data_IF_457669851017
#
_entry.id   IF_457669851017
#
_cell.length_a   1.000
_cell.length_b   1.000
_cell.length_c   1.000
_cell.angle_alpha   90.00
_cell.angle_beta   90.00
_cell.angle_gamma   90.00
#
_symmetry.space_group_name_H-M   'P 1'
#
loop_
_entity.id
_entity.type
_entity.pdbx_description
1 polymer ?
#
# COMPACT_ATOMS: atom_id res chain seq x y z
N UNK A 1 11.14 23.86 18.18
CA UNK A 1 10.38 22.93 17.49
C UNK A 1 11.20 22.53 15.71
N UNK A 2 11.57 21.37 16.04
CA UNK A 2 12.46 20.71 14.85
C UNK A 2 11.55 20.17 13.75
N UNK A 3 11.65 21.18 12.61
CA UNK A 3 11.03 20.73 11.06
C UNK A 3 11.08 19.23 10.78
N UNK A 4 9.93 18.40 10.28
CA UNK A 4 10.19 16.87 9.65
C UNK A 4 11.21 17.27 8.51
N UNK A 5 11.61 16.05 8.86
CA UNK A 5 12.83 15.46 7.93
C UNK A 5 12.39 15.60 6.03
N UNK A 6 12.58 16.32 5.41
CA UNK A 6 12.27 16.38 3.84
C UNK A 6 12.93 14.84 3.22
N UNK A 7 12.45 14.18 2.16
CA UNK A 7 12.80 12.84 1.53
C UNK A 7 12.61 12.84 0.57
N UNK A 8 13.37 12.13 -0.17
CA UNK A 8 13.18 11.83 -1.93
C UNK A 8 13.01 10.08 -1.51
N UNK A 9 12.17 9.89 -2.81
CA UNK A 9 11.84 8.42 -2.67
C UNK A 9 12.90 8.02 -3.79
N UNK A 10 13.94 7.02 -3.54
CA UNK A 10 14.97 6.49 -4.74
C UNK A 10 14.73 5.19 -5.46
N UNK A 11 13.67 4.22 -4.65
CA UNK A 11 13.76 3.07 -5.01
C UNK A 11 12.45 2.91 -4.50
N UNK A 12 11.10 1.83 -4.70
CA UNK A 12 10.24 0.70 -4.31
C UNK A 12 10.17 -0.10 -4.79
N UNK A 13 10.22 -1.64 -3.95
CA UNK A 13 10.26 -3.18 -4.28
C UNK A 13 9.27 -3.23 -3.82
N UNK A 14 8.13 -3.95 -4.33
CA UNK A 14 6.84 -4.93 -3.76
C UNK A 14 7.39 -6.79 -3.82
N UNK A 15 6.76 -6.88 -2.48
CA UNK A 15 7.21 -8.37 -2.67
C UNK A 15 6.01 -9.16 -2.07
N UNK A 16 5.71 -10.10 -2.07
CA UNK A 16 4.24 -11.31 -1.54
C UNK A 16 4.90 -12.35 -0.76
N UNK A 17 3.98 -12.45 -0.09
CA UNK A 17 4.23 -14.42 0.58
C UNK A 17 2.97 -15.02 0.63
N UNK A 18 2.86 -16.03 0.48
CA UNK A 18 1.80 -16.38 0.84
C UNK A 18 1.77 -16.99 2.83
N UNK A 19 0.30 -16.56 3.67
CA UNK A 19 0.48 -16.69 4.88
C UNK A 19 -0.52 -17.72 5.10
N UNK A 20 -0.33 -18.74 5.60
CA UNK A 20 -1.35 -19.52 6.47
C UNK A 20 -1.49 -19.13 8.33
N UNK A 21 -2.58 -18.66 8.43
CA UNK A 21 -3.22 -18.61 10.00
C UNK A 21 -3.00 -19.75 10.70
N UNK A 22 -2.57 -19.74 11.52
CA UNK A 22 -2.45 -20.35 13.40
C UNK A 22 -3.67 -21.37 13.65
N UNK A 23 -4.51 -20.35 13.33
CA UNK A 23 -6.06 -20.36 13.79
C UNK A 23 -7.06 -20.03 12.59
N UNK A 24 -8.10 -20.01 12.35
CA UNK A 24 -9.39 -19.61 11.38
C UNK A 24 -9.77 -17.99 12.00
N UNK A 25 -9.48 -16.59 10.95
CA UNK A 25 -9.62 -15.92 11.86
C UNK A 25 -10.96 -15.18 11.06
N UNK A 26 -12.41 -14.78 11.97
CA UNK A 26 -13.03 -14.73 10.97
C UNK A 26 -13.94 -12.76 11.39
N UNK A 27 -14.05 -12.38 10.85
CA UNK A 27 -14.35 -11.32 10.48
C UNK A 27 -15.39 -10.53 9.19
N UNK A 28 -16.57 -10.09 9.93
CA UNK A 28 -17.12 -9.99 9.18
C UNK A 28 -18.13 -11.23 8.59
N UNK A 29 -18.01 -11.40 7.27
CA UNK A 29 -18.95 -12.40 6.35
C UNK A 29 -17.49 -13.58 5.84
N UNK A 30 -16.24 -13.39 6.31
CA UNK A 30 -15.49 -14.15 6.15
C UNK A 30 -14.47 -14.75 7.23
N UNK A 31 -14.30 -16.09 6.76
CA UNK A 31 -13.34 -16.92 8.02
C UNK A 31 -11.95 -16.91 7.06
N UNK A 32 -10.89 -16.40 7.12
CA UNK A 32 -9.66 -16.05 6.80
C UNK A 32 -8.93 -17.43 7.43
N UNK A 33 -8.34 -18.48 6.88
CA UNK A 33 -7.28 -19.40 6.92
C UNK A 33 -5.66 -19.20 6.17
N UNK A 34 -5.96 -18.68 5.54
CA UNK A 34 -4.90 -17.90 4.69
C UNK A 34 -5.11 -16.69 3.63
N UNK A 35 -4.45 -16.07 3.38
CA UNK A 35 -4.15 -15.05 2.74
C UNK A 35 -2.64 -14.64 2.31
N UNK A 36 -2.52 -14.08 0.99
CA UNK A 36 -0.87 -12.81 0.64
C UNK A 36 -0.91 -11.88 2.01
N UNK A 37 0.52 -11.78 2.28
CA UNK A 37 1.01 -10.69 2.94
C UNK A 37 1.99 -9.96 1.49
N UNK A 38 1.66 -8.45 1.63
CA UNK A 38 2.71 -7.70 0.87
C UNK A 38 3.82 -7.38 1.76
N UNK A 39 4.76 -7.09 0.95
CA UNK A 39 5.96 -6.16 1.87
C UNK A 39 6.44 -4.91 0.83
N UNK A 40 6.84 -3.56 1.66
CA UNK A 40 7.23 -2.87 0.55
C UNK A 40 8.54 -2.16 1.58
N UNK A 41 9.98 -2.37 0.61
CA UNK A 41 10.94 -1.85 0.63
C UNK A 41 11.31 -0.54 0.33
N UNK A 42 11.48 0.24 1.15
CA UNK A 42 11.34 2.14 -0.04
C UNK A 42 13.22 2.64 0.34
N UNK A 43 13.45 3.00 -0.55
CA UNK A 43 15.03 3.80 -0.42
C UNK A 43 14.59 5.11 -0.58
N UNK A 44 14.98 5.52 0.40
CA UNK A 44 14.52 7.10 0.78
C UNK A 44 15.94 7.96 1.15
N UNK A 45 16.38 8.85 0.28
CA UNK A 45 17.07 9.94 0.24
C UNK A 45 16.97 11.16 0.97
N UNK A 46 18.19 11.54 2.04
CA UNK A 46 17.58 12.97 3.04
C UNK A 46 18.50 13.87 2.18
N UNK A 47 18.19 14.91 2.75
CA UNK A 47 18.73 16.67 2.43
C UNK A 47 19.99 16.27 2.16
N UNK A 48 20.59 15.79 3.78
CA UNK A 48 21.93 15.80 4.53
C UNK A 48 22.78 14.42 2.71
N UNK A 49 22.02 13.96 2.02
CA UNK A 49 22.53 13.32 1.07
C UNK A 49 22.56 11.70 1.59
N UNK A 50 22.19 11.53 2.64
CA UNK A 50 21.98 10.31 2.96
C UNK A 50 21.25 9.46 2.86
N UNK A 51 21.25 7.95 2.18
CA UNK A 51 19.92 7.27 1.36
C UNK A 51 20.06 5.75 2.86
N UNK A 52 18.75 5.40 2.94
CA UNK A 52 18.62 3.69 3.51
C UNK A 52 17.36 3.58 3.41
N UNK A 53 17.52 2.33 3.02
CA UNK A 53 16.47 1.40 3.12
C UNK A 53 15.50 0.91 4.42
N UNK A 54 14.22 1.45 4.02
CA UNK A 54 12.86 0.79 5.06
C UNK A 54 12.12 -0.24 4.60
N UNK A 55 11.36 -0.81 5.32
CA UNK A 55 10.73 -2.12 5.01
C UNK A 55 9.21 -1.47 6.03
N UNK A 56 8.05 -2.19 5.52
CA UNK A 56 6.55 -2.60 5.83
C UNK A 56 6.33 -3.83 4.90
N UNK A 57 4.84 -4.19 6.25
CA UNK A 57 4.35 -5.33 5.96
C UNK A 57 3.15 -5.13 6.44
N UNK A 58 2.09 -5.93 5.02
CA UNK A 58 0.61 -5.85 5.47
C UNK A 58 -0.11 -6.81 5.28
N UNK A 59 -0.84 -7.72 5.68
CA UNK A 59 -1.74 -8.68 5.77
C UNK A 59 -2.71 -8.20 4.48
N UNK A 60 -2.70 -8.89 3.11
CA UNK A 60 -3.82 -8.07 2.41
C UNK A 60 -5.56 -8.96 2.76
N UNK A 61 -5.81 -8.98 3.34
CA UNK A 61 -7.55 -9.02 4.25
C UNK A 61 -8.50 -8.99 3.07
N UNK A 62 -9.30 -9.77 2.61
CA UNK A 62 -10.05 -9.79 1.56
C UNK A 62 -11.43 -9.06 2.14
N UNK A 63 -12.05 -8.35 2.19
CA UNK A 63 -13.58 -7.95 2.84
C UNK A 63 -13.32 -6.70 3.91
N UNK A 64 -12.09 -6.13 3.71
CA UNK A 64 -11.69 -5.25 4.69
C UNK A 64 -12.17 -4.05 4.43
N UNK A 65 -12.07 -3.43 3.12
CA UNK A 65 -12.44 -2.33 2.03
C UNK A 65 -12.99 -2.60 1.55
N UNK A 66 -13.38 -3.14 0.30
CA UNK A 66 -14.42 -3.85 -0.15
C UNK A 66 -15.49 -4.97 0.21
N UNK A 67 -16.03 -5.07 0.43
CA UNK A 67 -17.67 -5.68 1.28
C UNK A 67 -18.38 -6.29 0.16
N UNK A 68 -18.53 -5.89 -1.69
CA UNK A 68 -18.76 -6.37 -2.46
C UNK A 68 -19.13 -8.35 -2.58
N UNK A 69 -19.97 -8.64 -2.15
CA UNK A 69 -20.27 -10.43 -2.71
C UNK A 69 -19.83 -10.47 -3.76
N UNK A 70 -20.35 -9.89 -4.39
CA UNK A 70 -20.15 -10.25 -6.24
C UNK A 70 -18.64 -10.29 -6.42
N UNK A 71 -17.85 -9.67 -5.49
CA UNK A 71 -16.07 -10.29 -5.77
C UNK A 71 -15.68 -11.64 -4.53
N UNK A 72 -14.71 -12.66 -5.38
CA UNK A 72 -13.97 -13.37 -4.44
C UNK A 72 -13.18 -12.78 -3.38
N UNK A 73 -12.93 -13.41 -3.02
CA UNK A 73 -11.32 -13.02 -2.22
C UNK A 73 -10.65 -13.01 -2.86
N UNK A 74 -9.88 -13.67 -4.07
CA UNK A 74 -8.87 -13.51 -5.15
C UNK A 74 -9.05 -12.37 -5.35
N UNK A 75 -10.20 -11.83 -6.18
CA UNK A 75 -10.46 -10.05 -6.58
C UNK A 75 -10.02 -9.20 -5.72
N UNK A 76 -10.32 -9.67 -4.15
CA UNK A 76 -10.00 -8.39 -3.25
C UNK A 76 -8.20 -8.57 -3.23
N UNK A 77 -7.85 -9.16 -3.45
CA UNK A 77 -6.46 -9.26 -3.05
C UNK A 77 -5.68 -8.96 -4.87
N UNK A 78 -6.22 -9.02 -5.43
CA UNK A 78 -5.90 -8.42 -7.13
C UNK A 78 -6.18 -6.30 -6.68
N UNK A 79 -7.49 -5.97 -6.46
CA UNK A 79 -7.60 -5.02 -6.18
C UNK A 79 -6.60 -4.57 -5.06
N UNK A 80 -5.98 -5.07 -4.12
CA UNK A 80 -4.45 -4.67 -2.88
C UNK A 80 -3.12 -4.43 -4.20
N UNK A 81 -3.29 -5.45 -4.72
CA UNK A 81 -1.88 -5.29 -5.53
C UNK A 81 -1.78 -4.40 -6.62
N UNK A 82 -3.44 -4.09 -6.87
CA UNK A 82 -3.57 -2.84 -7.66
C UNK A 82 -2.87 -1.56 -7.07
N UNK A 83 -3.85 -1.45 -6.09
CA UNK A 83 -3.26 -0.22 -5.35
C UNK A 83 -1.96 -0.21 -4.59
N UNK A 84 -1.35 -0.79 -4.47
CA UNK A 84 0.26 -1.03 -4.07
C UNK A 84 1.56 -0.63 -5.02
N UNK A 85 0.58 -0.87 -6.76
CA UNK A 85 1.39 -0.82 -7.51
C UNK A 85 1.19 0.81 -7.80
N UNK A 86 -0.26 1.12 -8.17
CA UNK A 86 -0.80 2.86 -8.24
C UNK A 86 0.37 3.58 -7.54
N UNK A 87 0.63 3.55 -5.96
CA UNK A 87 1.37 4.21 -5.06
C UNK A 87 3.11 3.74 -5.60
N UNK A 88 3.45 2.72 -5.91
CA UNK A 88 4.88 2.44 -5.91
C UNK A 88 4.99 3.34 -7.25
N UNK A 89 4.21 3.51 -8.28
CA UNK A 89 4.34 3.71 -9.06
C UNK A 89 4.39 5.42 -9.50
N UNK A 90 3.66 6.10 -8.81
CA UNK A 90 3.64 7.33 -8.18
C UNK A 90 4.42 8.08 -7.54
N UNK A 91 5.00 7.88 -6.56
CA UNK A 91 6.09 8.03 -5.29
C UNK A 91 7.25 8.73 -6.20
N UNK A 92 8.00 8.25 -6.46
CA UNK A 92 9.18 8.86 -7.55
C UNK A 92 9.27 9.95 -8.29
N UNK A 93 7.68 10.52 -8.65
CA UNK A 93 7.60 11.38 -9.29
C UNK A 93 7.49 13.07 -8.65
N UNK A 94 7.66 13.03 -7.61
CA UNK A 94 7.78 14.28 -6.66
C UNK A 94 9.32 14.59 -6.10
N UNK A 95 9.61 15.73 -5.89
CA UNK A 95 10.75 16.05 -5.50
C UNK A 95 10.69 16.25 -3.88
N UNK A 96 11.84 16.61 -3.22
CA UNK A 96 11.69 16.54 -1.86
C UNK A 96 10.53 17.09 -0.80
N UNK A 97 10.33 16.53 0.33
CA UNK A 97 8.99 16.76 0.79
C UNK A 97 8.67 15.67 2.36
N UNK A 98 8.63 16.14 3.23
CA UNK A 98 8.34 15.52 4.11
C UNK A 98 7.51 14.32 4.10
N UNK A 99 7.54 12.87 4.64
CA UNK A 99 6.84 12.02 4.92
C UNK A 99 5.28 12.29 4.54
N UNK A 100 4.54 13.28 5.44
CA UNK A 100 3.52 13.57 5.27
C UNK A 100 2.70 14.05 4.20
N UNK A 101 4.25 15.43 3.57
CA UNK A 101 3.62 16.17 2.79
C UNK A 101 3.23 15.30 0.99
N UNK A 102 4.52 14.47 1.36
CA UNK A 102 4.67 13.15 0.01
C UNK A 102 2.82 12.24 0.18
N UNK A 103 2.57 12.06 1.33
CA UNK A 103 1.44 11.11 1.52
C UNK A 103 -0.02 12.11 1.22
N UNK A 104 -0.34 13.05 1.54
CA UNK A 104 -0.92 14.20 1.39
C UNK A 104 -1.09 14.90 -0.77
N UNK A 105 0.25 14.84 -1.22
CA UNK A 105 0.25 15.05 -2.85
C UNK A 105 -0.90 13.80 -3.23
N UNK A 106 -0.43 12.64 -2.23
CA UNK A 106 -0.68 11.40 -3.72
C UNK A 106 -2.10 11.28 -3.15
N UNK A 107 -2.69 11.56 -1.95
CA UNK A 107 -3.54 11.38 -1.77
C UNK A 107 -5.29 10.91 -2.31
N UNK A 108 -5.49 11.71 -2.87
CA UNK A 108 -6.62 12.52 -4.19
C UNK A 108 -5.95 11.71 -5.10
N UNK A 109 -4.30 11.61 -5.34
CA UNK A 109 -4.34 11.47 -7.45
C UNK A 109 -4.38 9.99 -7.44
N UNK A 110 -4.29 8.93 -6.24
CA UNK A 110 -4.27 8.23 -5.55
C UNK A 110 -5.89 7.12 -5.82
N UNK A 111 -6.45 7.84 -5.02
CA UNK A 111 -8.11 7.80 -5.10
C UNK A 111 -8.22 7.92 -6.84
N UNK A 112 -8.24 9.21 -7.69
CA UNK A 112 -8.73 9.04 -8.60
C UNK A 112 -8.13 8.29 -9.45
N UNK A 113 -6.76 7.97 -9.87
CA UNK A 113 -6.19 6.70 -10.35
C UNK A 113 -6.98 5.06 -10.25
N UNK A 114 -7.01 5.31 -8.76
CA UNK A 114 -7.76 3.67 -8.48
C UNK A 114 -9.45 3.76 -8.96
N UNK A 115 -10.00 4.84 -8.93
CA UNK A 115 -11.14 4.71 -9.37
C UNK A 115 -11.29 4.33 -11.21
N UNK A 116 -9.69 4.55 -11.63
CA UNK A 116 -10.07 4.28 -13.31
C UNK A 116 -9.75 2.89 -13.40
N UNK A 117 -9.45 2.13 -12.18
CA UNK A 117 -9.47 0.88 -11.83
C UNK A 117 -10.49 0.07 -11.32
N UNK A 118 -11.57 0.91 -11.13
CA UNK A 118 -12.60 0.64 -10.71
C UNK A 118 -12.71 0.12 -9.14
N UNK A 119 -11.63 0.89 -8.45
CA UNK A 119 -11.27 0.48 -6.81
C UNK A 119 -12.10 1.10 -6.10
N UNK A 120 -12.01 0.60 -5.45
CA UNK A 120 -13.18 1.19 -3.90
C UNK A 120 -12.39 2.50 -3.61
N UNK A 121 -12.83 2.73 -3.60
CA UNK A 121 -12.21 4.21 -2.52
C UNK A 121 -11.15 4.03 -1.37
N UNK A 122 -11.74 3.10 -1.07
CA UNK A 122 -11.06 3.14 0.84
C UNK A 122 -10.07 1.85 0.68
N UNK A 123 -9.65 1.72 -1.48
CA UNK A 123 -8.51 0.42 -1.26
C UNK A 123 -7.14 1.54 -2.03
N UNK A 124 -8.02 3.07 -2.62
CA UNK A 124 -7.08 3.43 -3.65
C UNK A 124 -6.31 4.50 -2.92
#
# INVERSE_FOLDING_TARGET
MTDAPCLTIEAIELYERPVHLRLPFRFGVVTLTHCPQAFARVCVRLADGRSAWGAAAELMAPKWFDKNLALSNDDNFDQLRRSLLLARDAYPAIGPDTAFGRFAHHYQRLIEAGAAHVLNPLLA
#
